data_IF_683113103089
#
_entry.id   IF_683113103089
#
_cell.length_a   1.000
_cell.length_b   1.000
_cell.length_c   1.000
_cell.angle_alpha   90.00
_cell.angle_beta   90.00
_cell.angle_gamma   90.00
#
_symmetry.space_group_name_H-M   'P 1'
#
loop_
_entity.id
_entity.type
_entity.pdbx_description
1 polymer ?
#
# COMPACT_ATOMS: atom_id res chain seq x y z
N UNK A 1 6.34 -3.57 41.15
CA UNK A 1 6.95 -2.62 39.75
C UNK A 1 7.29 -3.15 38.30
N UNK A 2 6.57 -3.04 37.77
CA UNK A 2 7.04 -3.14 35.83
C UNK A 2 7.75 -3.05 35.80
N UNK A 3 8.35 -4.21 34.78
CA UNK A 3 9.13 -3.79 33.61
C UNK A 3 8.29 -3.34 32.15
N UNK A 4 8.34 -2.12 32.11
CA UNK A 4 8.07 -1.61 30.77
C UNK A 4 8.71 -1.04 29.56
N UNK A 5 9.11 -2.04 28.07
CA UNK A 5 9.54 -1.76 27.06
C UNK A 5 8.73 0.27 26.55
N UNK A 6 9.59 0.81 25.70
CA UNK A 6 9.25 1.72 25.09
C UNK A 6 9.97 1.39 23.96
N UNK A 7 8.89 1.64 22.64
CA UNK A 7 9.72 1.23 21.40
C UNK A 7 9.35 2.28 19.98
N UNK A 8 10.25 3.16 20.09
CA UNK A 8 9.71 4.52 19.67
C UNK A 8 10.11 4.52 17.60
N UNK A 9 8.91 4.79 16.90
CA UNK A 9 9.13 4.32 15.49
C UNK A 9 8.09 5.49 14.53
N UNK A 10 8.85 5.37 13.05
CA UNK A 10 8.10 5.94 12.51
C UNK A 10 6.69 5.14 11.60
N UNK A 11 7.49 3.36 11.50
CA UNK A 11 6.65 2.84 11.41
C UNK A 11 5.70 3.00 10.08
N UNK A 12 6.32 3.26 8.80
CA UNK A 12 5.77 3.75 7.75
C UNK A 12 6.19 2.78 6.84
N UNK A 13 6.08 1.57 6.46
CA UNK A 13 4.94 0.89 6.96
C UNK A 13 6.06 0.11 8.30
N UNK A 14 5.08 -0.49 9.21
CA UNK A 14 5.25 -1.97 10.54
C UNK A 14 5.73 -2.80 9.71
N UNK A 15 6.58 -3.36 9.99
CA UNK A 15 7.40 -5.06 9.18
C UNK A 15 7.63 -5.73 9.89
N UNK A 16 8.05 -7.11 9.67
CA UNK A 16 8.55 -8.09 10.41
C UNK A 16 9.99 -7.54 11.23
N UNK A 17 10.83 -7.00 10.77
CA UNK A 17 11.64 -6.38 11.38
C UNK A 17 11.66 -6.02 12.86
N UNK A 18 10.42 -4.93 12.74
CA UNK A 18 10.24 -4.53 13.96
C UNK A 18 9.42 -4.74 14.63
N UNK A 19 8.50 -5.87 14.41
CA UNK A 19 7.77 -7.02 15.40
C UNK A 19 9.02 -8.02 15.89
N UNK A 20 10.19 -8.80 15.46
CA UNK A 20 10.87 -9.46 16.22
C UNK A 20 11.85 -8.48 16.58
N UNK A 21 12.21 -7.13 16.57
CA UNK A 21 12.40 -5.99 18.16
C UNK A 21 11.67 -6.47 19.33
N UNK A 22 10.43 -6.35 18.83
CA UNK A 22 9.20 -6.20 20.19
C UNK A 22 9.71 -8.06 20.65
N UNK A 23 9.21 -8.69 20.11
CA UNK A 23 9.11 -9.78 20.95
C UNK A 23 10.54 -10.29 22.03
N UNK A 24 11.50 -10.05 20.50
CA UNK A 24 13.41 -10.39 21.75
C UNK A 24 13.06 -9.48 22.69
N UNK A 25 12.58 -7.97 22.97
CA UNK A 25 13.14 -7.30 24.18
C UNK A 25 11.85 -7.62 25.01
N UNK A 26 10.92 -8.39 24.75
CA UNK A 26 9.71 -8.52 25.71
C UNK A 26 10.50 -9.97 26.22
N UNK A 27 10.85 -10.90 25.09
CA UNK A 27 11.85 -11.97 25.85
C UNK A 27 13.28 -11.65 26.54
N UNK A 28 14.05 -11.36 26.10
CA UNK A 28 15.10 -11.24 26.56
C UNK A 28 15.25 -9.70 27.82
N UNK A 29 14.37 -9.00 28.41
CA UNK A 29 14.44 -8.03 29.60
C UNK A 29 13.15 -8.40 30.33
N UNK A 30 12.82 -9.42 29.89
CA UNK A 30 11.59 -9.89 30.67
C UNK A 30 10.43 -8.88 30.99
N UNK A 31 10.11 -8.34 29.87
CA UNK A 31 9.01 -7.05 30.14
C UNK A 31 7.81 -7.38 30.42
N UNK A 32 7.05 -7.05 31.32
CA UNK A 32 5.74 -7.64 31.62
C UNK A 32 4.82 -6.81 30.69
N UNK A 33 5.51 -5.96 29.97
CA UNK A 33 4.61 -4.84 28.85
C UNK A 33 5.36 -4.41 27.65
N UNK A 34 5.08 -3.63 26.64
CA UNK A 34 5.77 -2.70 25.49
C UNK A 34 4.81 -2.00 25.10
N UNK A 35 5.79 -0.98 25.22
CA UNK A 35 4.68 0.40 24.53
C UNK A 35 5.44 0.73 23.22
N UNK A 36 4.57 0.24 22.26
CA UNK A 36 4.87 1.11 20.94
C UNK A 36 4.72 2.36 20.56
N UNK A 37 5.20 3.56 20.25
CA UNK A 37 5.12 4.79 20.45
C UNK A 37 5.38 5.42 18.37
N UNK A 38 3.92 5.30 17.73
CA UNK A 38 4.92 6.01 16.78
C UNK A 38 4.78 7.21 17.15
N UNK A 39 5.67 7.53 15.96
CA UNK A 39 6.24 9.13 15.63
C UNK A 39 5.10 9.86 15.47
N UNK A 40 4.28 11.31 15.67
CA UNK A 40 3.49 11.66 14.96
C UNK A 40 4.10 12.27 13.40
N UNK A 41 5.96 12.78 13.49
CA UNK A 41 6.19 13.39 12.36
C UNK A 41 7.22 12.09 11.52
N UNK A 42 6.98 11.69 10.22
CA UNK A 42 7.92 11.21 9.44
C UNK A 42 9.16 11.91 9.59
N UNK A 43 10.25 11.62 9.64
CA UNK A 43 11.58 12.55 9.29
C UNK A 43 11.51 12.41 7.85
N UNK A 44 10.67 11.73 7.16
CA UNK A 44 10.96 11.61 5.78
C UNK A 44 9.86 12.46 5.42
N UNK A 45 9.52 13.78 4.84
CA UNK A 45 9.09 15.04 4.34
C UNK A 45 8.64 14.05 3.25
N UNK A 46 8.53 13.27 2.55
CA UNK A 46 8.09 12.87 0.91
C UNK A 46 6.84 12.98 1.06
N UNK A 47 5.96 13.41 0.36
CA UNK A 47 4.14 13.24 -0.23
C UNK A 47 4.03 11.70 -0.18
N UNK A 48 4.73 10.77 -0.49
CA UNK A 48 4.73 9.25 -0.68
C UNK A 48 4.57 8.30 0.65
N UNK A 49 4.79 8.76 2.06
CA UNK A 49 4.49 8.54 2.88
C UNK A 49 2.74 7.98 3.41
N UNK A 50 2.61 6.85 4.38
CA UNK A 50 1.41 7.04 4.70
C UNK A 50 0.98 8.04 6.16
N UNK A 51 -0.07 7.98 6.13
CA UNK A 51 -0.77 9.47 7.08
C UNK A 51 -0.77 8.87 8.74
N UNK A 52 -0.81 9.52 9.59
CA UNK A 52 -1.05 9.24 10.98
C UNK A 52 -1.87 7.95 11.18
N UNK A 53 -3.07 8.67 10.90
CA UNK A 53 -4.21 7.60 10.96
C UNK A 53 -4.12 6.16 10.36
N UNK A 54 -3.47 6.09 9.26
CA UNK A 54 -3.24 4.42 7.86
C UNK A 54 -1.74 4.29 9.08
N UNK A 55 -0.64 4.51 9.58
CA UNK A 55 0.13 4.31 10.59
C UNK A 55 -0.53 3.59 11.76
N UNK A 56 -1.38 4.00 12.24
CA UNK A 56 -1.71 3.55 13.71
C UNK A 56 -2.72 2.01 13.90
N UNK A 57 -3.43 1.97 11.78
CA UNK A 57 -3.91 1.41 11.68
C UNK A 57 -3.45 -0.03 11.33
N UNK A 58 -2.40 0.32 10.50
CA UNK A 58 -1.32 -1.03 10.52
C UNK A 58 -0.52 -1.72 11.56
N UNK A 59 -0.48 -0.37 12.66
CA UNK A 59 -0.09 -1.19 13.58
C UNK A 59 -0.88 -1.98 14.35
N UNK A 60 -2.29 -1.60 14.78
CA UNK A 60 -3.03 -2.36 14.77
C UNK A 60 -3.72 -3.68 14.76
N UNK A 61 -3.14 -3.71 13.25
CA UNK A 61 -3.40 -4.94 12.74
C UNK A 61 -2.19 -5.63 12.94
N UNK A 62 -1.04 -5.06 12.88
CA UNK A 62 0.36 -6.15 12.67
C UNK A 62 0.48 -6.32 14.42
N UNK A 63 -0.02 -6.18 15.20
CA UNK A 63 0.24 -5.95 16.90
C UNK A 63 -0.74 -6.45 17.52
N UNK A 64 -2.36 -7.06 16.60
CA UNK A 64 -3.47 -7.20 17.26
C UNK A 64 -3.28 -8.77 18.33
N UNK A 65 -2.30 -9.45 18.14
CA UNK A 65 -2.31 -11.02 18.57
C UNK A 65 -0.96 -11.15 19.48
N UNK A 66 -0.31 -9.62 20.01
CA UNK A 66 0.55 -10.28 20.89
C UNK A 66 0.17 -8.98 21.84
N UNK A 67 -0.30 -9.88 23.69
CA UNK A 67 -0.79 -9.49 24.43
C UNK A 67 0.19 -8.86 25.66
N UNK A 68 1.26 -8.56 25.31
CA UNK A 68 1.71 -7.81 26.38
C UNK A 68 2.15 -6.30 25.24
N UNK A 69 1.71 -5.82 24.22
CA UNK A 69 2.08 -5.07 23.59
C UNK A 69 0.58 -3.77 23.50
N UNK A 70 1.26 -2.74 23.38
CA UNK A 70 0.13 -1.50 23.77
C UNK A 70 0.99 -0.57 22.69
N UNK A 71 -0.09 -0.42 21.88
CA UNK A 71 0.09 1.26 21.35
C UNK A 71 0.07 2.48 22.08
N UNK A 72 0.99 3.54 22.35
CA UNK A 72 0.88 4.42 23.09
C UNK A 72 1.02 5.46 21.52
N UNK A 73 -0.39 6.21 21.31
CA UNK A 73 -0.65 6.80 20.40
C UNK A 73 -0.37 8.67 20.86
N UNK A 74 0.44 8.73 22.05
CA UNK A 74 0.44 9.85 22.26
C UNK A 74 1.22 11.29 21.37
N UNK A 75 2.32 10.49 20.67
CA UNK A 75 2.74 12.11 20.02
C UNK A 75 2.32 12.15 19.13
N UNK A 76 1.14 10.44 18.05
CA UNK A 76 0.37 11.20 16.86
C UNK A 76 -0.94 11.90 17.54
N UNK A 77 -1.22 12.40 18.85
CA UNK A 77 -2.35 12.98 19.41
C UNK A 77 -2.13 14.44 19.19
N UNK A 78 -0.55 14.78 19.46
CA UNK A 78 -0.27 16.22 20.05
C UNK A 78 -0.42 16.70 18.68
N UNK A 79 -1.77 17.95 18.65
CA UNK A 79 -2.11 18.90 17.72
C UNK A 79 -1.07 19.82 17.54
N UNK A 80 -0.08 20.48 18.80
CA UNK A 80 0.36 21.75 18.91
C UNK A 80 2.07 21.46 18.05
N UNK A 81 2.55 20.65 18.08
CA UNK A 81 4.30 20.40 17.93
C UNK A 81 4.93 19.99 16.75
N UNK A 82 5.63 20.71 15.89
CA UNK A 82 6.58 20.35 14.60
C UNK A 82 7.39 19.09 14.79
N UNK A 83 7.81 18.97 16.27
CA UNK A 83 8.40 18.08 16.72
C UNK A 83 7.97 17.42 17.63
N UNK A 84 8.38 16.47 18.02
CA UNK A 84 7.94 14.85 19.37
C UNK A 84 9.30 14.82 19.55
N UNK A 85 10.03 15.12 20.49
CA UNK A 85 11.02 15.11 21.23
C UNK A 85 10.82 13.86 22.55
N UNK A 86 12.02 12.61 22.52
CA UNK A 86 11.61 11.25 23.31
C UNK A 86 11.67 11.90 25.12
N UNK A 87 12.32 12.81 25.05
CA UNK A 87 12.32 13.54 26.30
C UNK A 87 10.71 13.98 27.14
N UNK A 88 10.10 14.54 25.96
CA UNK A 88 8.98 14.58 26.45
C UNK A 88 7.92 13.25 26.49
N UNK A 89 8.15 12.65 26.07
CA UNK A 89 7.53 11.20 25.89
C UNK A 89 7.60 10.64 26.87
N UNK A 90 8.98 10.26 27.15
CA UNK A 90 9.41 10.05 28.41
C UNK A 90 8.78 10.41 29.67
N UNK A 91 8.96 11.63 29.85
CA UNK A 91 7.87 12.68 30.89
C UNK A 91 6.54 11.99 31.07
N UNK A 92 5.93 12.23 29.82
CA UNK A 92 4.70 11.98 29.88
C UNK A 92 4.19 10.44 30.64
N UNK A 93 5.37 9.57 29.97
CA UNK A 93 5.13 8.51 29.99
C UNK A 93 5.48 7.77 31.78
N UNK A 94 6.22 8.83 32.52
CA UNK A 94 6.77 8.38 33.64
C UNK A 94 6.02 8.70 34.84
N UNK A 95 4.82 10.48 34.40
CA UNK A 95 3.71 10.52 35.03
C UNK A 95 2.64 9.23 35.23
N UNK A 96 2.90 8.38 33.85
CA UNK A 96 1.25 7.35 34.13
C UNK A 96 1.63 6.47 34.88
N UNK A 97 3.29 5.86 34.37
CA UNK A 97 3.94 4.58 35.61
C UNK A 97 4.94 5.34 36.13
N UNK A 98 4.64 5.74 37.46
CA UNK A 98 5.72 6.57 38.10
C UNK A 98 6.45 5.68 39.11
N UNK A 99 6.04 4.19 39.31
CA UNK A 99 7.03 3.21 40.08
C UNK A 99 7.02 1.95 39.20
N UNK A 100 7.35 2.16 37.98
CA UNK A 100 7.45 1.40 36.96
C UNK A 100 9.22 1.60 36.64
N UNK A 101 9.82 0.67 36.30
CA UNK A 101 11.49 0.69 35.17
C UNK A 101 11.05 0.57 33.71
N UNK A 102 11.12 1.80 32.96
CA UNK A 102 10.87 2.30 31.75
C UNK A 102 12.55 1.66 31.29
N UNK A 103 12.47 0.90 29.98
CA UNK A 103 13.18 0.52 29.06
C UNK A 103 12.98 0.96 28.02
N UNK A 104 13.65 1.88 27.21
CA UNK A 104 13.88 2.53 25.91
C UNK A 104 14.86 1.75 25.16
N UNK A 105 13.93 1.24 23.76
CA UNK A 105 14.33 0.56 23.25
C UNK A 105 14.87 1.05 21.83
N UNK A 106 16.21 1.10 21.27
CA UNK A 106 16.45 1.36 20.21
C UNK A 106 17.54 0.79 19.35
N UNK A 107 17.39 0.79 17.51
CA UNK A 107 18.68 0.57 16.96
C UNK A 107 20.16 0.91 17.40
N UNK A 108 21.27 0.57 16.62
CA UNK A 108 22.42 0.79 16.38
C UNK A 108 23.08 2.20 15.74
N UNK A 109 21.57 2.25 14.98
CA UNK A 109 21.79 3.01 14.03
C UNK A 109 21.63 4.82 14.97
N UNK A 110 20.76 4.91 15.53
CA UNK A 110 20.10 5.77 16.69
C UNK A 110 21.23 5.84 18.11
N UNK A 111 21.48 4.70 18.56
CA UNK A 111 22.07 4.70 19.69
C UNK A 111 23.38 5.54 19.56
N UNK A 112 24.37 5.37 18.42
CA UNK A 112 25.61 5.95 18.02
C UNK A 112 25.51 7.25 18.26
N UNK A 113 24.24 7.99 17.75
CA UNK A 113 23.98 9.64 17.90
C UNK A 113 23.72 9.99 18.97
N UNK A 114 23.33 8.96 20.06
CA UNK A 114 22.21 9.50 20.89
C UNK A 114 22.91 10.98 21.70
N UNK A 115 24.12 11.06 21.65
CA UNK A 115 24.98 12.46 22.47
C UNK A 115 23.99 13.67 22.01
N UNK A 116 23.93 13.14 20.81
CA UNK A 116 23.39 14.16 19.55
C UNK A 116 21.54 14.82 20.08
N UNK A 117 21.21 13.92 21.04
CA UNK A 117 19.53 14.24 21.02
C UNK A 117 19.10 15.01 22.00
N UNK A 118 18.47 15.54 22.21
CA UNK A 118 17.50 16.69 22.90
C UNK A 118 17.31 15.69 24.59
N UNK A 119 18.28 16.70 25.33
CA UNK A 119 18.09 16.28 26.99
C UNK A 119 18.77 14.39 26.93
N UNK A 120 19.77 14.06 26.24
CA UNK A 120 20.37 12.63 26.08
C UNK A 120 20.82 11.91 27.21
N UNK A 121 21.35 13.12 28.48
CA UNK A 121 21.77 12.69 29.21
C UNK A 121 20.10 12.34 30.23
N UNK A 122 19.68 13.48 30.88
CA UNK A 122 18.68 13.33 31.60
C UNK A 122 17.75 12.00 30.88
N UNK A 123 17.50 11.76 29.45
CA UNK A 123 17.05 10.61 29.41
C UNK A 123 17.59 9.13 29.80
N UNK A 124 18.67 9.03 29.72
CA UNK A 124 19.28 8.28 30.35
C UNK A 124 18.97 7.84 32.29
N UNK A 125 19.05 8.96 32.92
CA UNK A 125 18.56 8.95 33.93
C UNK A 125 17.24 8.34 34.49
N UNK A 126 16.82 8.69 33.69
CA UNK A 126 15.03 8.50 33.20
C UNK A 126 14.51 7.00 33.00
N UNK A 127 15.37 6.29 32.29
CA UNK A 127 15.05 5.31 31.74
C UNK A 127 16.22 4.22 31.43
N UNK A 128 15.60 2.71 31.79
CA UNK A 128 17.23 2.28 31.20
C UNK A 128 17.51 2.29 29.44
N UNK A 129 18.54 2.34 28.91
CA UNK A 129 18.55 2.46 27.72
C UNK A 129 19.42 1.25 26.97
N UNK A 130 18.32 0.44 25.88
CA UNK A 130 18.24 -0.73 25.58
C UNK A 130 19.04 -0.33 24.15
N UNK A 131 20.02 -1.27 23.32
CA UNK A 131 19.94 -1.25 22.21
C UNK A 131 20.43 -2.37 21.30
N UNK A 132 19.70 -2.95 20.42
CA UNK A 132 19.98 -3.99 19.19
C UNK A 132 21.00 -3.46 17.84
N UNK A 133 21.81 -4.61 17.72
CA UNK A 133 22.87 -4.27 16.53
C UNK A 133 21.96 -4.00 14.87
N UNK A 134 22.43 -3.51 14.22
CA UNK A 134 21.96 -3.13 12.74
C UNK A 134 23.32 -3.43 12.32
N UNK A 135 22.52 -4.43 10.69
CA UNK A 135 24.28 -4.31 9.95
C UNK A 135 24.50 -2.86 8.99
N UNK A 136 25.77 -2.62 9.17
CA UNK A 136 26.26 -1.36 8.74
C UNK A 136 26.20 -0.26 10.02
N UNK A 137 26.04 -0.80 11.31
CA UNK A 137 26.33 0.28 12.00
C UNK A 137 27.23 -0.20 13.20
N UNK A 138 28.47 0.22 14.15
CA UNK A 138 29.24 0.08 14.68
C UNK A 138 29.04 0.22 16.10
N UNK A 139 29.57 -0.30 17.30
CA UNK A 139 29.17 0.45 18.74
C UNK A 139 30.18 1.28 18.68
N UNK A 140 29.69 2.50 19.28
CA UNK A 140 30.70 3.53 19.82
C UNK A 140 30.90 3.83 21.67
N UNK A 141 31.46 4.98 21.73
CA UNK A 141 31.27 5.00 22.98
C UNK A 141 29.79 5.34 23.87
N UNK A 142 28.82 5.85 23.36
CA UNK A 142 27.55 6.27 23.80
C UNK A 142 27.26 4.92 24.71
N UNK A 143 27.55 3.75 23.93
CA UNK A 143 27.09 2.59 24.66
C UNK A 143 27.49 2.81 25.94
N UNK A 144 28.57 2.56 26.35
CA UNK A 144 29.37 2.50 28.03
C UNK A 144 29.17 4.01 28.11
N UNK A 145 28.83 5.13 27.92
CA UNK A 145 29.01 6.11 28.30
C UNK A 145 27.50 6.53 29.17
N UNK A 146 26.57 5.68 28.32
CA UNK A 146 25.00 5.88 28.81
C UNK A 146 24.03 4.71 29.42
N UNK A 147 25.54 3.74 29.33
CA UNK A 147 25.16 2.56 30.13
C UNK A 147 23.86 1.82 29.66
N UNK A 148 23.86 1.85 28.41
CA UNK A 148 22.69 0.87 27.58
C UNK A 148 23.39 -0.81 27.66
N UNK A 149 22.12 -0.99 28.04
CA UNK A 149 21.83 -3.03 27.30
C UNK A 149 21.95 -2.97 26.13
N UNK A 150 22.61 -4.45 26.23
CA UNK A 150 22.52 -4.71 24.69
C UNK A 150 21.71 -6.07 24.89
N UNK A 151 20.71 -6.14 23.39
CA UNK A 151 20.20 -7.07 23.26
C UNK A 151 21.07 -8.12 22.51
N UNK A 152 20.92 -9.61 22.45
CA UNK A 152 21.51 -10.20 21.09
C UNK A 152 20.30 -10.20 20.36
N UNK A 153 20.30 -9.46 19.24
CA UNK A 153 19.43 -9.39 18.12
C UNK A 153 20.34 -8.17 17.04
N UNK A 154 20.53 -8.87 16.20
CA UNK A 154 20.91 -8.22 14.86
C UNK A 154 19.47 -8.18 13.86
N UNK A 155 18.84 -6.51 13.55
CA UNK A 155 17.94 -6.41 12.82
C UNK A 155 18.61 -6.68 11.48
N UNK A 156 17.52 -6.77 10.74
CA UNK A 156 18.28 -7.02 9.39
C UNK A 156 17.74 -5.57 8.69
N UNK A 157 18.32 -5.02 7.32
CA UNK A 157 17.47 -3.77 6.98
C UNK A 157 16.72 -3.85 5.81
N UNK A 158 15.93 -4.14 5.81
CA UNK A 158 13.82 -4.65 5.50
C UNK A 158 13.92 -3.24 6.03
N UNK A 159 14.27 -1.75 5.37
CA UNK A 159 14.06 -0.64 6.05
C UNK A 159 11.92 -0.56 5.11
N UNK A 160 11.56 0.07 5.72
CA UNK A 160 10.39 0.74 5.32
C UNK A 160 10.44 1.40 4.30
N UNK A 161 11.51 2.18 3.32
CA UNK A 161 11.79 1.95 2.21
C UNK A 161 12.03 1.19 1.49
N UNK A 162 12.58 -0.16 1.22
CA UNK A 162 12.60 -0.93 0.36
C UNK A 162 11.32 -1.33 -0.08
N UNK A 163 10.15 -1.89 1.53
CA UNK A 163 8.90 -1.94 1.04
C UNK A 163 7.99 -1.61 0.40
N UNK A 164 7.86 0.09 0.80
CA UNK A 164 7.51 0.96 0.13
C UNK A 164 8.00 0.74 -2.04
N UNK A 165 9.06 0.41 -2.19
CA UNK A 165 9.26 0.09 -3.84
C UNK A 165 9.32 -1.59 -4.10
N UNK A 166 8.41 -2.36 -3.26
CA UNK A 166 8.19 -3.11 -3.58
C UNK A 166 8.29 -4.90 -3.24
N UNK A 167 9.37 -4.58 -2.16
CA UNK A 167 9.67 -5.74 -1.10
C UNK A 167 9.05 -6.08 0.21
N UNK A 168 7.77 -6.62 -0.94
CA UNK A 168 6.37 -6.94 -0.28
C UNK A 168 6.45 -8.20 1.18
N UNK A 169 7.52 -8.85 0.87
CA UNK A 169 7.66 -10.19 1.69
C UNK A 169 7.92 -9.84 3.17
N UNK A 170 8.73 -8.88 3.52
CA UNK A 170 8.87 -8.26 4.79
C UNK A 170 7.32 -7.98 5.32
N UNK A 171 6.51 -8.03 5.00
CA UNK A 171 5.08 -7.27 6.11
C UNK A 171 4.59 -8.97 6.42
N UNK A 172 3.72 -8.46 6.88
CA UNK A 172 2.83 -9.16 7.72
C UNK A 172 1.40 -9.13 6.90
N UNK A 173 0.72 -10.07 5.82
CA UNK A 173 -0.24 -10.32 5.02
C UNK A 173 -1.33 -9.53 5.19
N UNK A 174 -2.09 -9.03 6.07
CA UNK A 174 -2.66 -8.73 6.43
C UNK A 174 -2.75 -6.71 6.50
N UNK A 175 -1.34 -6.30 7.01
CA UNK A 175 -0.83 -5.42 6.98
C UNK A 175 -0.87 -4.91 5.55
N UNK A 176 -0.31 -6.03 4.36
CA UNK A 176 -0.31 -5.77 2.82
C UNK A 176 -1.69 -5.84 2.59
N UNK A 177 -2.31 -6.12 2.81
CA UNK A 177 -3.82 -6.11 2.43
C UNK A 177 -4.60 -4.73 2.93
N UNK A 178 -4.25 -4.49 3.83
CA UNK A 178 -4.56 -2.97 4.08
C UNK A 178 -4.03 -1.79 3.66
N UNK A 179 -3.18 -1.72 2.90
CA UNK A 179 -1.95 -1.34 2.09
C UNK A 179 -2.44 -0.90 1.06
N UNK A 180 -2.90 -2.34 0.21
CA UNK A 180 -3.37 -2.37 -0.95
C UNK A 180 -4.56 -1.32 -0.73
N UNK A 181 -5.77 -2.18 -0.35
CA UNK A 181 -7.12 -2.00 -0.41
C UNK A 181 -7.00 -0.68 0.16
N UNK A 182 -6.29 0.13 0.68
CA UNK A 182 -6.16 1.48 0.64
C UNK A 182 -5.14 2.70 -0.09
N UNK A 183 -4.73 1.87 -1.35
CA UNK A 183 -3.91 2.85 -2.17
C UNK A 183 -2.55 3.15 -1.51
N UNK A 184 -2.29 2.68 -0.50
CA UNK A 184 -0.79 3.31 0.40
C UNK A 184 0.25 2.76 -0.68
N UNK A 185 1.51 3.65 -1.14
CA UNK A 185 2.39 3.30 -1.89
C UNK A 185 2.64 2.73 -2.99
N UNK A 186 0.89 2.33 -3.52
CA UNK A 186 0.80 1.92 -4.91
C UNK A 186 1.80 2.46 -5.90
N UNK A 187 2.12 3.18 -5.85
CA UNK A 187 2.84 4.30 -7.07
C UNK A 187 4.13 3.88 -6.87
N UNK A 188 4.60 4.21 -5.52
CA UNK A 188 6.18 3.50 -5.63
C UNK A 188 6.45 2.14 -5.35
N UNK A 189 4.81 1.38 -5.13
CA UNK A 189 4.95 -0.41 -5.24
C UNK A 189 5.14 -1.15 -6.87
N UNK A 190 4.53 0.02 -7.62
CA UNK A 190 4.35 -0.42 -9.31
C UNK A 190 5.27 0.04 -10.05
N UNK A 191 5.89 0.79 -9.71
CA UNK A 191 7.06 1.90 -10.39
C UNK A 191 8.08 0.87 -10.84
N UNK A 192 8.38 0.09 -9.86
CA UNK A 192 9.52 -0.98 -9.81
C UNK A 192 9.08 -2.21 -10.88
N UNK A 193 8.17 -2.29 -11.14
CA UNK A 193 7.62 -3.79 -11.82
C UNK A 193 6.96 -3.16 -13.44
N UNK A 194 7.41 -2.21 -13.78
CA UNK A 194 6.48 -1.83 -14.94
C UNK A 194 7.81 -0.90 -15.91
N UNK A 195 7.49 -0.55 -17.18
CA UNK A 195 8.13 0.21 -18.54
C UNK A 195 8.40 1.65 -17.64
N UNK A 196 8.70 2.60 -17.73
CA UNK A 196 8.23 4.25 -17.40
C UNK A 196 7.49 5.07 -18.41
N UNK A 197 6.89 4.08 -19.56
CA UNK A 197 5.43 3.79 -20.53
C UNK A 197 4.36 4.06 -19.39
N UNK A 198 4.63 2.67 -19.46
CA UNK A 198 3.35 1.90 -19.00
C UNK A 198 3.05 2.84 -17.70
N UNK A 199 4.47 2.93 -16.78
CA UNK A 199 3.98 3.94 -14.91
C UNK A 199 2.86 4.94 -15.40
N UNK A 200 3.62 5.58 -16.40
CA UNK A 200 2.76 6.88 -16.54
C UNK A 200 1.25 6.85 -17.06
N UNK A 201 1.04 5.75 -17.65
CA UNK A 201 -0.50 5.53 -18.07
C UNK A 201 -1.22 4.83 -17.11
N UNK A 202 -0.73 3.80 -16.29
CA UNK A 202 -1.53 3.35 -15.15
C UNK A 202 -1.75 4.19 -13.95
N UNK A 203 -0.86 5.21 -13.97
CA UNK A 203 -1.06 6.37 -12.76
C UNK A 203 -1.60 7.44 -13.35
N UNK A 204 -1.80 8.01 -14.56
CA UNK A 204 -3.14 9.05 -15.22
C UNK A 204 -4.09 8.00 -15.05
N UNK A 205 -4.26 7.01 -15.55
CA UNK A 205 -5.74 6.46 -15.73
C UNK A 205 -6.32 6.02 -14.33
N UNK A 206 -5.80 5.53 -13.39
CA UNK A 206 -5.98 5.30 -11.82
C UNK A 206 -6.47 6.77 -11.10
N UNK A 207 -5.79 7.39 -11.66
CA UNK A 207 -6.22 9.22 -11.15
C UNK A 207 -7.57 9.57 -12.13
N UNK A 208 -7.75 9.22 -13.37
CA UNK A 208 -9.03 9.85 -14.17
C UNK A 208 -10.37 8.43 -13.54
N UNK A 209 -9.66 7.36 -13.43
CA UNK A 209 -11.04 6.29 -12.84
C UNK A 209 -11.19 7.06 -11.27
N UNK A 210 -10.64 7.42 -10.35
CA UNK A 210 -11.15 7.87 -9.13
C UNK A 210 -11.84 9.01 -9.39
N UNK A 211 -11.66 10.00 -10.39
CA UNK A 211 -11.98 11.00 -10.70
C UNK A 211 -13.84 10.72 -11.45
N UNK A 212 -13.52 9.64 -11.86
CA UNK A 212 -15.02 8.92 -12.31
C UNK A 212 -16.18 8.48 -11.21
N UNK A 213 -15.05 7.50 -10.63
CA UNK A 213 -15.86 7.29 -9.44
C UNK A 213 -16.40 8.00 -8.44
N UNK A 214 -15.48 9.25 -8.15
CA UNK A 214 -16.09 10.64 -7.29
C UNK A 214 -17.35 10.87 -8.07
N UNK A 215 -17.63 11.04 -9.40
CA UNK A 215 -18.64 11.98 -9.50
C UNK A 215 -19.83 11.11 -10.39
N UNK A 216 -19.81 9.44 -10.26
CA UNK A 216 -20.76 8.80 -10.36
C UNK A 216 -21.37 8.31 -8.70
N UNK A 217 -21.02 8.48 -7.55
CA UNK A 217 -20.76 8.62 -6.39
C UNK A 217 -20.25 7.08 -5.79
N UNK A 218 -19.40 6.70 -6.38
CA UNK A 218 -18.63 5.17 -6.03
C UNK A 218 -17.74 5.18 -5.34
N UNK A 219 -16.87 4.51 -4.95
CA UNK A 219 -15.77 4.21 -4.09
C UNK A 219 -14.63 4.74 -4.66
N UNK A 220 -13.86 5.65 -4.65
CA UNK A 220 -13.14 6.60 -4.94
C UNK A 220 -11.45 5.68 -4.63
N UNK A 221 -11.59 5.02 -3.71
CA UNK A 221 -10.33 4.43 -3.44
C UNK A 221 -10.27 2.87 -4.06
N UNK A 222 -11.78 1.71 -4.52
CA UNK A 222 -11.31 1.21 -4.96
C UNK A 222 -11.54 1.42 -6.66
N UNK A 223 -11.27 2.24 -7.17
CA UNK A 223 -11.33 2.68 -8.42
C UNK A 223 -10.29 3.18 -9.12
N UNK A 224 -9.25 3.80 -7.71
CA UNK A 224 -8.07 4.19 -7.72
C UNK A 224 -6.85 2.52 -7.85
N UNK A 225 -7.05 1.69 -6.83
CA UNK A 225 -6.72 0.59 -6.56
C UNK A 225 -6.74 -0.20 -7.90
N UNK A 226 -7.96 -0.34 -8.69
CA UNK A 226 -7.71 -1.36 -9.30
C UNK A 226 -7.74 -0.09 -11.09
N UNK A 227 -7.40 0.53 -10.99
CA UNK A 227 -7.21 1.51 -11.73
C UNK A 227 -5.30 0.94 -11.65
N UNK A 228 -4.66 1.45 -10.67
CA UNK A 228 -3.16 0.83 -10.33
C UNK A 228 -2.76 0.01 -10.47
N UNK A 229 -3.58 -1.11 -10.92
CA UNK A 229 -3.47 -3.02 -10.56
C UNK A 229 -3.76 -3.10 -11.86
N UNK A 230 -4.77 -2.83 -12.87
CA UNK A 230 -5.37 -3.28 -13.96
C UNK A 230 -4.24 -3.76 -15.19
N UNK A 231 -2.96 -3.05 -15.41
CA UNK A 231 -2.23 -3.28 -16.33
C UNK A 231 -0.99 -3.94 -15.62
N UNK A 232 -0.99 -4.43 -14.25
CA UNK A 232 0.47 -4.92 -13.54
C UNK A 232 0.80 -6.25 -14.89
N UNK A 233 0.04 -6.90 -14.89
CA UNK A 233 0.75 -7.75 -15.82
C UNK A 233 1.03 -7.89 -17.36
N UNK A 234 1.12 -6.32 -18.07
CA UNK A 234 0.78 -6.24 -19.72
C UNK A 234 2.24 -6.64 -19.83
N UNK A 235 3.33 -6.83 -19.23
CA UNK A 235 4.64 -6.88 -19.93
C UNK A 235 5.22 -8.00 -18.97
N UNK A 236 4.58 -9.08 -18.58
CA UNK A 236 4.71 -10.25 -18.54
C UNK A 236 5.05 -11.22 -19.69
N UNK A 237 6.11 -11.88 -19.24
CA UNK A 237 7.04 -12.77 -20.33
C UNK A 237 6.00 -14.06 -20.33
N UNK A 238 6.16 -14.22 -22.15
CA UNK A 238 5.17 -15.17 -22.87
C UNK A 238 4.59 -16.63 -21.91
N UNK A 239 6.26 -16.98 -21.45
CA UNK A 239 5.56 -18.36 -21.20
C UNK A 239 5.28 -18.46 -19.71
N UNK A 240 5.78 -17.63 -18.68
CA UNK A 240 4.79 -17.35 -17.85
C UNK A 240 3.43 -17.25 -17.82
N UNK A 241 3.22 -16.38 -18.44
CA UNK A 241 1.75 -16.19 -18.94
C UNK A 241 1.08 -17.15 -19.24
N UNK A 242 1.68 -17.81 -20.32
CA UNK A 242 1.05 -19.50 -20.92
C UNK A 242 0.36 -19.86 -19.93
N UNK A 243 1.87 -19.92 -18.89
CA UNK A 243 0.99 -21.30 -17.70
C UNK A 243 0.37 -20.65 -16.59
N UNK A 244 0.20 -19.64 -16.54
CA UNK A 244 -0.97 -18.90 -15.79
C UNK A 244 -2.50 -19.16 -16.27
N UNK A 245 -2.11 -18.83 -17.71
CA UNK A 245 -3.46 -18.66 -18.37
C UNK A 245 -3.78 -20.44 -18.30
N UNK A 246 -2.90 -21.29 -18.39
CA UNK A 246 -3.52 -22.42 -18.60
C UNK A 246 -3.42 -23.55 -17.32
N UNK A 247 -2.50 -22.61 -16.38
CA UNK A 247 -3.36 -23.16 -14.75
C UNK A 247 -4.53 -22.40 -14.64
N UNK A 248 -5.01 -21.77 -14.68
CA UNK A 248 -5.94 -20.61 -14.08
C UNK A 248 -7.69 -20.03 -14.80
N UNK A 249 -6.82 -19.82 -16.37
CA UNK A 249 -7.94 -19.29 -16.75
C UNK A 249 -8.27 -19.83 -18.65
N UNK A 250 -8.26 -21.62 -18.40
CA UNK A 250 -8.13 -22.58 -19.43
C UNK A 250 -9.63 -22.19 -20.51
N UNK A 251 -10.13 -21.53 -19.83
CA UNK A 251 -11.65 -20.67 -20.74
C UNK A 251 -10.98 -20.17 -21.62
N UNK A 252 -10.41 -19.14 -21.55
CA UNK A 252 -9.74 -17.81 -22.04
C UNK A 252 -8.72 -18.12 -22.57
N UNK A 253 -7.95 -19.17 -22.78
CA UNK A 253 -6.91 -19.36 -23.50
C UNK A 253 -6.45 -19.41 -24.80
N UNK A 254 -7.62 -19.59 -25.62
CA UNK A 254 -7.84 -19.30 -27.03
C UNK A 254 -8.27 -17.53 -27.79
N UNK A 255 -8.19 -16.64 -26.47
CA UNK A 255 -7.92 -15.79 -26.64
C UNK A 255 -6.94 -14.80 -26.78
N UNK A 256 -7.19 -13.72 -27.58
CA UNK A 256 -5.60 -13.03 -28.31
C UNK A 256 -4.54 -12.54 -27.40
N UNK A 257 -3.43 -13.07 -27.08
CA UNK A 257 -2.52 -12.78 -26.47
C UNK A 257 -2.48 -11.20 -25.86
N UNK A 258 -2.24 -10.45 -26.62
CA UNK A 258 -2.92 -9.04 -26.09
C UNK A 258 -3.92 -8.78 -24.89
N UNK A 259 -4.75 -9.01 -25.05
CA UNK A 259 -6.04 -9.35 -24.01
C UNK A 259 -6.03 -10.19 -22.76
N UNK A 260 -4.88 -10.84 -22.73
CA UNK A 260 -4.50 -11.83 -21.17
C UNK A 260 -3.97 -11.39 -20.41
N UNK A 261 -3.94 -10.39 -20.68
CA UNK A 261 -3.34 -9.26 -19.43
C UNK A 261 -4.22 -8.78 -18.47
N UNK A 262 -5.82 -8.91 -18.88
CA UNK A 262 -6.86 -8.58 -18.11
C UNK A 262 -6.90 -9.78 -17.11
N UNK A 263 -6.86 -11.20 -17.56
CA UNK A 263 -6.56 -11.84 -16.44
C UNK A 263 -5.82 -12.46 -15.74
N UNK A 264 -4.45 -12.52 -15.96
CA UNK A 264 -3.42 -12.06 -15.62
C UNK A 264 -2.83 -10.82 -14.32
N UNK A 265 -3.50 -9.39 -14.23
CA UNK A 265 -3.23 -8.87 -13.65
C UNK A 265 -4.27 -9.11 -12.42
N UNK A 266 -5.45 -9.54 -12.82
CA UNK A 266 -6.29 -10.00 -11.87
C UNK A 266 -5.48 -10.95 -10.63
N UNK A 267 -5.07 -12.11 -11.48
CA UNK A 267 -4.38 -13.15 -11.33
C UNK A 267 -3.32 -12.72 -9.99
N UNK A 268 -2.39 -11.94 -10.23
CA UNK A 268 -0.94 -10.64 -9.76
C UNK A 268 -2.02 -10.03 -8.44
N UNK A 269 -2.62 -9.40 -8.77
CA UNK A 269 -3.51 -8.64 -7.81
C UNK A 269 -4.03 -9.35 -6.62
N UNK A 270 -4.53 -10.87 -6.91
CA UNK A 270 -4.82 -11.43 -5.81
C UNK A 270 -3.84 -12.08 -5.32
N UNK A 271 -2.95 -12.69 -6.24
CA UNK A 271 -1.57 -13.22 -5.49
C UNK A 271 -0.40 -12.69 -5.00
N UNK A 272 0.32 -12.28 -5.91
CA UNK A 272 0.92 -11.38 -4.88
C UNK A 272 0.76 -9.63 -4.39
N UNK A 273 -0.70 -9.11 -4.69
CA UNK A 273 -0.93 -8.08 -3.82
C UNK A 273 -2.05 -8.39 -2.92
N UNK A 274 -2.22 -9.30 -2.81
CA UNK A 274 -3.41 -9.71 -1.53
C UNK A 274 -5.13 -8.98 -1.75
N UNK A 275 -5.10 -8.74 -2.79
CA UNK A 275 -6.48 -8.18 -3.16
C UNK A 275 -7.47 -9.11 -2.89
N UNK A 276 -8.16 -8.85 -2.47
CA UNK A 276 -9.46 -9.54 -1.60
C UNK A 276 -11.25 -9.13 -2.15
N UNK A 277 -10.95 -7.77 -2.30
CA UNK A 277 -12.55 -7.12 -2.94
C UNK A 277 -12.99 -7.60 -4.31
N UNK A 278 -13.12 -8.43 -4.01
CA UNK A 278 -14.33 -8.61 -5.37
C UNK A 278 -14.59 -7.93 -6.90
N UNK A 279 -15.26 -6.66 -6.14
CA UNK A 279 -15.39 -5.44 -6.88
C UNK A 279 -14.04 -5.42 -7.89
N UNK A 280 -13.11 -4.67 -6.85
CA UNK A 280 -11.88 -4.27 -7.62
C UNK A 280 -11.59 -5.88 -8.62
N UNK A 281 -11.07 -6.37 -7.93
CA UNK A 281 -10.52 -7.62 -9.13
C UNK A 281 -11.59 -8.25 -10.27
N UNK A 282 -13.00 -7.68 -10.40
CA UNK A 282 -14.01 -7.77 -11.40
C UNK A 282 -13.73 -6.75 -12.47
N UNK A 283 -13.52 -5.41 -12.28
CA UNK A 283 -13.15 -4.44 -12.37
C UNK A 283 -11.83 -4.77 -13.46
N UNK A 284 -10.73 -5.25 -12.82
CA UNK A 284 -9.63 -5.41 -13.45
C UNK A 284 -10.21 -6.37 -14.61
N UNK A 285 -10.44 -7.62 -14.25
CA UNK A 285 -10.74 -8.44 -15.15
C UNK A 285 -11.71 -8.19 -16.50
N UNK A 286 -12.16 -7.10 -16.25
CA UNK A 286 -13.05 -6.63 -17.43
C UNK A 286 -12.68 -5.44 -17.82
N UNK A 287 -11.50 -4.42 -17.88
CA UNK A 287 -11.16 -3.63 -18.16
C UNK A 287 -10.35 -3.28 -19.46
N UNK A 288 -10.59 -4.71 -20.31
CA UNK A 288 -10.33 -4.81 -21.73
C UNK A 288 -11.16 -4.82 -22.77
N UNK A 289 -11.58 -6.23 -22.63
CA UNK A 289 -13.35 -6.49 -23.56
C UNK A 289 -14.17 -6.41 -23.12
N UNK A 290 -14.51 -6.16 -22.10
CA UNK A 290 -15.90 -5.70 -21.22
C UNK A 290 -16.41 -7.32 -20.77
N UNK A 291 -17.70 -7.02 -20.46
CA UNK A 291 -18.66 -8.47 -20.10
C UNK A 291 -19.75 -7.85 -20.12
N UNK A 292 -20.75 -8.59 -20.43
CA UNK A 292 -22.50 -8.83 -20.12
C UNK A 292 -22.87 -8.26 -19.01
N UNK A 293 -22.14 -8.36 -17.69
CA UNK A 293 -22.10 -7.87 -16.64
C UNK A 293 -20.87 -6.88 -16.03
N UNK A 294 -21.57 -5.55 -16.38
CA UNK A 294 -20.78 -4.08 -15.92
C UNK A 294 -21.03 -3.77 -14.76
N UNK A 295 -20.21 -4.12 -13.88
CA UNK A 295 -20.15 -2.79 -12.48
C UNK A 295 -20.40 -1.20 -12.92
N UNK A 296 -21.05 -0.86 -12.41
CA UNK A 296 -20.01 0.95 -12.39
C UNK A 296 -18.97 1.29 -12.46
N UNK A 297 -18.15 0.05 -11.38
CA UNK A 297 -16.82 0.67 -11.18
C UNK A 297 -15.97 -0.14 -12.64
N UNK A 298 -16.27 -1.15 -13.19
CA UNK A 298 -16.10 -1.60 -13.87
C UNK A 298 -15.61 -0.89 -15.80
N UNK A 299 -16.77 -0.07 -15.62
CA UNK A 299 -17.18 0.45 -16.34
C UNK A 299 -16.47 2.13 -16.35
N UNK A 300 -16.23 2.40 -14.95
CA UNK A 300 -14.80 3.50 -14.72
C UNK A 300 -13.27 3.11 -15.06
N UNK A 301 -12.68 1.63 -14.81
CA UNK A 301 -11.79 1.62 -15.58
C UNK A 301 -12.04 0.83 -16.99
N UNK A 302 -12.77 0.77 -17.21
CA UNK A 302 -12.63 0.08 -18.81
C UNK A 302 -12.41 1.49 -19.42
N UNK A 303 -13.59 2.70 -19.08
CA UNK A 303 -13.71 4.01 -20.10
C UNK A 303 -12.45 4.76 -19.34
N UNK A 304 -11.51 4.95 -18.58
CA UNK A 304 -10.37 5.54 -17.92
C UNK A 304 -9.03 4.76 -18.58
N UNK A 305 -9.26 3.65 -19.24
CA UNK A 305 -8.55 3.11 -20.04
C UNK A 305 -8.02 3.76 -21.11
N UNK A 306 -9.55 3.63 -21.87
CA UNK A 306 -9.71 4.01 -23.01
C UNK A 306 -9.82 5.58 -23.25
N UNK A 307 -10.08 6.51 -22.25
CA UNK A 307 -9.87 7.54 -22.59
C UNK A 307 -8.81 8.60 -21.63
N UNK A 308 -8.07 7.68 -21.11
CA UNK A 308 -7.01 8.33 -20.06
C UNK A 308 -6.21 9.25 -21.30
N UNK A 309 -5.74 10.72 -20.52
CA UNK A 309 -5.25 11.70 -21.09
C UNK A 309 -3.73 11.72 -21.67
N UNK A 310 -3.43 10.44 -20.79
CA UNK A 310 -2.08 9.51 -21.32
C UNK A 310 -1.46 9.41 -22.84
N UNK A 311 -2.73 9.11 -24.23
CA UNK A 311 -3.17 8.70 -24.87
C UNK A 311 -2.83 9.52 -25.83
N UNK A 312 -2.98 9.47 -27.41
CA UNK A 312 -2.30 10.17 -28.14
C UNK A 312 -3.24 10.70 -28.91
N UNK A 313 -4.53 10.88 -28.39
CA UNK A 313 -6.05 11.98 -28.94
C UNK A 313 -6.39 12.86 -27.90
N UNK A 314 -7.41 14.02 -27.99
CA UNK A 314 -8.55 14.36 -27.47
C UNK A 314 -9.74 13.60 -27.08
N UNK A 315 -9.54 13.59 -25.49
CA UNK A 315 -10.84 12.62 -25.11
C UNK A 315 -11.68 13.54 -24.20
N UNK A 316 -11.10 15.00 -23.89
CA UNK A 316 -12.12 15.55 -23.33
C UNK A 316 -13.33 15.66 -23.00
N UNK A 317 -14.47 15.69 -24.00
CA UNK A 317 -15.72 15.40 -24.43
C UNK A 317 -15.84 14.01 -23.56
N UNK A 318 -15.52 13.12 -23.90
CA UNK A 318 -16.04 11.69 -23.42
C UNK A 318 -15.26 12.17 -22.21
N UNK A 319 -14.60 11.60 -21.45
CA UNK A 319 -14.28 12.48 -20.26
C UNK A 319 -15.37 13.03 -19.42
N UNK A 320 -15.51 14.12 -19.74
CA UNK A 320 -16.67 15.22 -19.29
C UNK A 320 -18.35 14.11 -19.14
N UNK A 321 -18.17 13.46 -20.24
CA UNK A 321 -19.44 12.52 -20.81
C UNK A 321 -19.96 11.43 -19.37
N UNK A 322 -18.15 11.07 -19.24
CA UNK A 322 -18.39 9.92 -17.77
C UNK A 322 -18.09 10.69 -16.33
N UNK A 323 -17.59 11.68 -16.34
CA UNK A 323 -18.42 12.38 -15.03
C UNK A 323 -19.33 12.33 -14.47
N UNK A 324 -20.25 12.95 -15.58
CA UNK A 324 -21.62 12.91 -16.22
C UNK A 324 -22.70 12.05 -15.25
N UNK A 325 -22.05 10.57 -16.19
CA UNK A 325 -23.02 9.55 -16.42
C UNK A 325 -21.79 8.62 -16.57
N UNK A 326 -21.77 7.43 -15.88
CA UNK A 326 -20.57 6.75 -16.30
C UNK A 326 -21.28 5.06 -17.12
N UNK A 327 -22.34 5.11 -17.56
CA UNK A 327 -23.55 4.65 -17.81
C UNK A 327 -23.32 4.70 -19.35
N UNK A 328 -23.62 6.24 -19.57
CA UNK A 328 -23.64 7.02 -21.34
C UNK A 328 -21.97 6.83 -21.58
N UNK A 329 -21.38 6.99 -20.27
CA UNK A 329 -19.56 7.23 -21.55
C UNK A 329 -19.28 5.98 -21.63
N UNK A 330 -19.52 4.77 -20.79
CA UNK A 330 -19.36 3.30 -21.17
C UNK A 330 -19.90 3.04 -22.50
N UNK A 331 -21.43 3.41 -23.19
CA UNK A 331 -21.90 3.20 -24.16
C UNK A 331 -21.32 3.75 -25.09
N UNK A 332 -21.06 4.71 -24.98
CA UNK A 332 -19.64 5.92 -25.86
C UNK A 332 -18.73 5.49 -26.16
N UNK A 333 -17.98 5.14 -24.98
CA UNK A 333 -17.00 4.22 -25.73
C UNK A 333 -16.90 2.59 -26.36
N UNK A 334 -18.16 2.20 -26.13
CA UNK A 334 -18.38 1.03 -27.12
C UNK A 334 -18.84 1.22 -28.56
N UNK A 335 -19.53 2.45 -28.56
CA UNK A 335 -19.68 3.23 -29.78
C UNK A 335 -18.27 3.43 -30.61
N UNK A 336 -17.47 3.98 -30.25
CA UNK A 336 -16.59 4.78 -30.58
C UNK A 336 -15.65 3.38 -30.99
N UNK A 337 -15.44 2.39 -30.38
CA UNK A 337 -15.09 1.24 -30.77
C UNK A 337 -15.47 0.26 -32.10
N UNK A 338 -16.63 0.32 -31.95
CA UNK A 338 -17.40 -0.27 -32.76
C UNK A 338 -16.89 0.74 -34.35
N UNK A 339 -17.16 2.14 -34.62
CA UNK A 339 -16.52 3.18 -35.58
C UNK A 339 -15.78 3.05 -35.67
N UNK A 340 -14.30 3.35 -34.85
CA UNK A 340 -13.61 3.25 -35.52
C UNK A 340 -12.82 1.38 -36.24
N UNK A 341 -13.16 0.50 -35.15
CA UNK A 341 -13.37 -0.17 -35.84
C UNK A 341 -13.24 -0.93 -37.53
N UNK A 342 -14.92 -0.83 -37.38
CA UNK A 342 -15.59 -0.35 -38.25
C UNK A 342 -14.88 0.18 -40.33
N UNK A 343 -14.50 1.38 -39.22
CA UNK A 343 -13.57 2.31 -40.63
C UNK A 343 -12.24 1.95 -40.90
N UNK A 344 -11.77 1.11 -40.08
CA UNK A 344 -10.50 0.54 -40.19
C UNK A 344 -10.18 -0.69 -40.73
N UNK A 345 -11.84 -1.32 -41.09
CA UNK A 345 -12.34 -2.61 -41.45
C UNK A 345 -11.30 -4.07 -40.95
N UNK A 346 -11.21 -3.41 -39.57
CA UNK A 346 -10.90 -4.53 -38.60
C UNK A 346 -12.03 -5.53 -37.94
N UNK A 347 -11.41 -6.73 -38.38
CA UNK A 347 -12.48 -7.85 -37.53
C UNK A 347 -12.75 -7.47 -35.95
N UNK A 348 -13.63 -7.83 -35.39
CA UNK A 348 -14.39 -7.66 -34.16
C UNK A 348 -14.63 -9.39 -33.55
N UNK A 349 -14.13 -9.67 -32.44
CA UNK A 349 -14.54 -10.55 -31.78
C UNK A 349 -15.95 -10.66 -31.39
N UNK A 350 -16.70 -11.76 -31.52
CA UNK A 350 -17.92 -12.12 -31.74
C UNK A 350 -18.76 -11.80 -30.11
N UNK A 351 -18.16 -11.92 -29.51
CA UNK A 351 -18.17 -11.56 -27.72
C UNK A 351 -18.53 -9.88 -27.93
N UNK A 352 -17.77 -9.19 -28.19
CA UNK A 352 -17.94 -7.42 -28.15
C UNK A 352 -19.48 -6.93 -28.81
N UNK A 353 -19.86 -8.24 -30.00
CA UNK A 353 -21.68 -7.76 -30.34
C UNK A 353 -22.21 -7.87 -29.50
N UNK A 354 -22.09 -8.96 -28.53
CA UNK A 354 -23.35 -9.56 -27.50
C UNK A 354 -23.47 -7.97 -26.43
N UNK A 355 -21.88 -7.45 -26.27
CA UNK A 355 -21.89 -6.72 -24.92
C UNK A 355 -22.27 -5.72 -25.78
N UNK A 356 -22.11 -5.20 -26.53
CA UNK A 356 -22.70 -3.65 -27.23
C UNK A 356 -24.07 -4.09 -27.88
N UNK A 357 -24.73 -5.28 -28.96
CA UNK A 357 -26.36 -5.34 -28.22
C UNK A 357 -26.62 -4.83 -27.09
N UNK A 358 -26.42 -5.34 -25.73
CA UNK A 358 -26.96 -5.14 -24.42
C UNK A 358 -27.02 -3.66 -24.01
N UNK A 359 -25.57 -3.27 -24.13
CA UNK A 359 -25.61 -1.89 -23.48
C UNK A 359 -26.35 -0.57 -24.58
N UNK A 360 -25.69 -0.77 -25.55
CA UNK A 360 -25.74 0.27 -27.01
C UNK A 360 -27.32 0.10 -27.72
N UNK A 361 -27.48 -1.06 -27.98
CA UNK A 361 -28.63 -1.10 -28.54
C UNK A 361 -29.93 -1.57 -27.45
N UNK A 362 -29.88 -1.67 -26.85
CA UNK A 362 -30.95 -2.29 -25.68
C UNK A 362 -31.39 -3.83 -25.88
N UNK A 363 -30.59 -4.52 -26.72
CA UNK A 363 -31.66 -5.65 -27.39
C UNK A 363 -31.36 -7.05 -26.58
N UNK A 364 -31.13 -7.49 -25.56
CA UNK A 364 -31.54 -8.49 -24.45
C UNK A 364 -32.46 -8.08 -23.39
N UNK A 365 -33.45 -8.64 -23.57
CA UNK A 365 -34.51 -8.98 -22.86
C UNK A 365 -34.50 -8.94 -21.31
N UNK A 366 -34.44 -8.14 -20.57
CA UNK A 366 -34.53 -7.82 -18.57
C UNK A 366 -35.63 -9.27 -18.28
#
# INVERSE_FOLDING_TARGET
>A
MMKIGIFGGSFDPIHRSHVRVIEESIRQLELDKILVVPTANNPWKDSSGATKKQRLAMLEIALERYSKVEICDYEIKQKNKEKNYTIDTIKYLKTIYPNDQLYFIMGMDQASLFHKWLAAKEISELVQLVVFDRIGYQTNENIKKYHFIKLDLVATDDASKHIRNGNLHALNPEVLKYIVNNGIYLETIIKSKMSKKRYRHTVSMAKLAKKFAKKNDLDETKAYVAGMLHDIAKEMEYDKALQIMQDHYPAYIDKPVPVWHQWLSEYVAKTEYLVDDKEILQAIRHHTTASLNMAKLDMCIYTADKYDPSRDYDSSKEIALCKKDIVAGFKACLQDFYDFSSKKGREIDKSFFEIYNKYVKGDINE
#
